data_IF_278627425000
#
_entry.id   IF_278627425000
#
_cell.length_a   1.000
_cell.length_b   1.000
_cell.length_c   1.000
_cell.angle_alpha   90.00
_cell.angle_beta   90.00
_cell.angle_gamma   90.00
#
_symmetry.space_group_name_H-M   'P 1'
#
loop_
_entity.id
_entity.type
_entity.pdbx_description
1 polymer ?
#
# COMPACT_ATOMS: atom_id res chain seq x y z
N UNK A 1 -8.93 -22.47 25.45
CA UNK A 1 -10.63 -22.83 23.91
C UNK A 1 -10.70 -21.34 23.61
N UNK A 2 -9.82 -20.31 22.88
CA UNK A 2 -10.49 -18.83 22.48
C UNK A 2 -10.40 -19.01 21.23
N UNK A 3 -11.02 -19.34 19.89
CA UNK A 3 -11.41 -19.10 18.87
C UNK A 3 -12.62 -18.17 18.31
N UNK A 4 -13.37 -17.76 18.96
CA UNK A 4 -14.44 -17.28 19.00
C UNK A 4 -14.45 -15.57 18.39
N UNK A 5 -13.69 -15.03 19.42
CA UNK A 5 -13.49 -13.45 19.51
C UNK A 5 -12.39 -12.85 18.47
N UNK A 6 -11.53 -13.49 17.67
CA UNK A 6 -10.78 -13.10 16.70
C UNK A 6 -11.39 -12.74 15.42
N UNK A 7 -12.04 -13.53 14.94
CA UNK A 7 -12.92 -13.56 13.47
C UNK A 7 -14.00 -12.52 13.39
N UNK A 8 -14.61 -12.29 14.72
CA UNK A 8 -15.60 -10.81 14.17
C UNK A 8 -15.45 -9.72 14.20
N UNK A 9 -14.37 -9.76 14.41
CA UNK A 9 -13.54 -8.09 14.42
C UNK A 9 -12.82 -7.62 13.41
N UNK A 10 -12.60 -8.57 12.41
CA UNK A 10 -11.56 -8.42 11.40
C UNK A 10 -13.06 -8.91 10.02
N UNK A 11 -13.95 -8.28 10.38
CA UNK A 11 -15.08 -8.38 9.59
C UNK A 11 -15.42 -7.03 8.73
N UNK A 12 -15.60 -6.14 9.49
CA UNK A 12 -15.44 -4.70 8.88
C UNK A 12 -14.54 -4.28 8.27
N UNK A 13 -13.02 -4.52 8.35
CA UNK A 13 -12.01 -4.23 7.49
C UNK A 13 -11.65 -5.19 6.13
N UNK A 14 -12.02 -6.51 6.44
CA UNK A 14 -12.36 -7.42 5.01
C UNK A 14 -13.50 -7.13 4.19
N UNK A 15 -15.07 -6.60 4.80
CA UNK A 15 -16.15 -6.17 4.01
C UNK A 15 -15.29 -4.38 3.61
N UNK A 16 -14.84 -3.97 4.57
CA UNK A 16 -14.48 -2.56 3.53
C UNK A 16 -13.68 -2.61 1.97
N UNK A 17 -12.43 -3.17 2.72
CA UNK A 17 -11.17 -3.66 1.67
C UNK A 17 -12.10 -4.22 0.26
N UNK A 18 -12.98 -5.65 0.65
CA UNK A 18 -13.52 -6.14 -0.68
C UNK A 18 -14.75 -5.18 -1.24
N UNK A 19 -15.18 -4.44 -0.79
CA UNK A 19 -16.14 -3.15 -0.99
C UNK A 19 -15.04 -2.38 -1.92
N UNK A 20 -13.86 -2.07 -2.24
CA UNK A 20 -13.05 -1.43 -2.67
C UNK A 20 -12.65 -2.12 -3.78
N UNK A 21 -13.09 -3.49 -3.80
CA UNK A 21 -12.63 -4.61 -5.21
C UNK A 21 -10.88 -5.16 -4.63
N UNK A 22 -10.46 -4.94 -3.50
CA UNK A 22 -9.09 -5.93 -3.34
C UNK A 22 -9.76 -7.05 -3.04
N UNK A 23 -9.18 -7.94 -3.64
CA UNK A 23 -9.28 -9.69 -3.42
C UNK A 23 -9.54 -9.95 -2.64
N UNK A 24 -10.46 -11.03 -1.98
CA UNK A 24 -10.11 -12.12 -0.86
C UNK A 24 -8.81 -12.25 -0.46
N UNK A 25 -8.24 -12.87 -1.57
CA UNK A 25 -7.14 -13.54 -1.39
C UNK A 25 -5.99 -12.75 -1.05
N UNK A 26 -5.51 -11.27 -1.44
CA UNK A 26 -5.05 -10.28 -1.18
C UNK A 26 -5.19 -10.04 0.29
N UNK A 27 -6.29 -9.81 0.93
CA UNK A 27 -6.89 -9.38 2.10
C UNK A 27 -6.50 -10.34 3.29
N UNK A 28 -6.44 -11.39 2.89
CA UNK A 28 -5.83 -12.67 3.88
C UNK A 28 -4.72 -12.38 3.81
N UNK A 29 -4.22 -12.80 2.64
CA UNK A 29 -2.12 -12.70 2.82
C UNK A 29 -1.78 -11.73 3.78
N UNK A 30 -2.32 -10.20 3.93
CA UNK A 30 -2.10 -8.92 4.09
C UNK A 30 -2.31 -9.44 5.82
N UNK A 31 -3.24 -10.15 6.31
CA UNK A 31 -4.20 -10.08 7.41
C UNK A 31 -2.99 -11.39 7.45
N UNK A 32 -2.58 -12.26 7.64
CA UNK A 32 -1.71 -13.91 7.73
C UNK A 32 -0.47 -13.21 8.18
N UNK A 33 0.25 -12.39 7.02
CA UNK A 33 1.79 -11.62 6.90
C UNK A 33 1.83 -10.65 8.33
N UNK A 34 0.71 -10.16 9.23
CA UNK A 34 0.69 -9.13 10.08
C UNK A 34 0.96 -7.87 10.00
N UNK A 35 0.18 -7.21 8.22
CA UNK A 35 0.80 -6.39 7.74
C UNK A 35 -0.75 -5.45 7.47
N UNK A 36 -1.83 -6.10 7.87
CA UNK A 36 -3.15 -5.26 8.27
C UNK A 36 -4.24 -5.72 9.42
N UNK A 37 -4.41 -5.36 10.06
CA UNK A 37 -5.11 -5.38 11.28
C UNK A 37 -6.70 -4.49 11.59
N UNK A 38 -7.45 -4.24 12.33
CA UNK A 38 -8.66 -3.79 12.44
C UNK A 38 -8.60 -3.08 13.84
N UNK A 39 -8.73 -1.94 14.07
CA UNK A 39 -8.24 -1.01 15.51
C UNK A 39 -9.83 -1.96 16.14
N UNK A 40 -9.78 -1.79 17.55
CA UNK A 40 -10.85 -1.99 18.28
C UNK A 40 -11.82 -1.50 18.67
N UNK A 41 -11.26 0.23 18.95
CA UNK A 41 -12.02 1.09 18.92
C UNK A 41 -13.07 1.45 17.94
N UNK A 42 -12.26 1.99 16.88
CA UNK A 42 -13.10 2.58 15.42
C UNK A 42 -13.45 1.76 14.37
N UNK A 43 -12.79 0.25 14.59
CA UNK A 43 -12.99 -0.46 13.39
C UNK A 43 -12.28 0.03 12.08
N UNK A 44 -11.24 0.84 12.19
CA UNK A 44 -9.98 0.99 11.41
C UNK A 44 -9.37 0.17 11.03
N UNK A 45 -8.97 0.44 9.41
CA UNK A 45 -8.03 -0.41 8.29
C UNK A 45 -6.90 -0.03 9.51
N UNK A 46 -5.69 -0.93 9.57
CA UNK A 46 -4.40 -0.36 10.44
C UNK A 46 -3.61 -1.46 9.68
N UNK A 47 -2.81 -0.77 9.21
CA UNK A 47 -1.69 -0.67 7.97
C UNK A 47 -0.44 -0.51 8.84
N UNK A 48 0.51 -2.22 8.79
CA UNK A 48 1.78 -1.87 9.62
C UNK A 48 2.91 -1.65 9.08
N UNK A 49 4.04 -1.13 9.23
CA UNK A 49 5.30 -1.06 8.68
C UNK A 49 6.15 -1.70 9.57
N UNK A 50 6.86 -2.47 9.32
CA UNK A 50 8.32 -3.23 10.22
C UNK A 50 9.29 -2.57 9.73
N UNK A 51 10.02 -2.54 10.97
CA UNK A 51 11.60 -1.97 10.37
C UNK A 51 12.61 -3.15 10.01
N UNK A 52 13.47 -3.56 9.70
CA UNK A 52 14.71 -4.22 9.49
C UNK A 52 14.73 -5.62 10.93
N UNK A 53 14.43 -5.08 11.75
CA UNK A 53 14.51 -6.08 12.99
C UNK A 53 13.25 -6.95 13.32
N UNK A 54 12.18 -6.56 12.48
CA UNK A 54 10.87 -7.12 12.07
C UNK A 54 10.03 -6.44 13.46
N UNK A 55 10.38 -5.17 14.08
CA UNK A 55 9.36 -4.21 15.15
C UNK A 55 8.28 -3.69 14.33
N UNK A 56 7.33 -3.28 15.18
CA UNK A 56 6.58 -2.56 14.58
C UNK A 56 7.14 -1.14 14.35
N UNK A 57 7.03 -0.06 13.70
CA UNK A 57 7.67 1.24 13.92
C UNK A 57 6.93 1.98 13.30
N UNK A 58 6.02 1.66 11.85
CA UNK A 58 5.00 2.40 12.02
C UNK A 58 3.35 1.83 11.53
N UNK A 59 2.11 2.88 11.32
CA UNK A 59 0.96 2.16 11.41
C UNK A 59 0.27 3.32 10.86
N UNK A 60 -0.35 2.94 9.60
CA UNK A 60 -1.18 4.11 8.93
C UNK A 60 -2.73 3.62 9.15
N UNK A 61 -3.70 4.67 9.62
CA UNK A 61 -4.71 3.99 9.73
C UNK A 61 -5.91 4.37 8.78
N UNK A 62 -6.83 3.79 8.27
CA UNK A 62 -7.87 4.03 7.47
C UNK A 62 -9.21 3.83 7.87
N UNK A 63 -10.30 5.16 8.31
CA UNK A 63 -11.30 4.90 8.67
C UNK A 63 -12.15 4.14 7.34
N UNK A 64 -13.14 3.02 8.09
CA UNK A 64 -14.18 2.35 7.57
C UNK A 64 -15.38 2.61 7.34
N UNK A 65 -15.87 3.28 7.81
CA UNK A 65 -16.89 3.98 8.16
C UNK A 65 -16.11 5.72 6.99
N UNK A 66 -17.37 5.61 5.75
CA UNK A 66 -17.50 6.61 4.84
C UNK A 66 -18.79 7.21 4.78
N UNK A 67 -19.06 7.88 5.65
CA UNK A 67 -20.72 9.08 5.71
C UNK A 67 -20.51 10.30 4.83
N UNK A 68 -19.60 10.72 4.39
CA UNK A 68 -19.44 11.80 3.24
C UNK A 68 -18.37 11.74 2.21
N UNK A 69 -17.85 10.37 2.10
CA UNK A 69 -16.72 10.43 1.26
C UNK A 69 -15.42 10.59 1.94
N UNK A 70 -15.61 11.13 3.28
CA UNK A 70 -14.25 11.83 3.35
C UNK A 70 -13.73 10.71 4.86
N UNK A 71 -13.91 9.77 4.65
CA UNK A 71 -13.08 8.22 5.35
C UNK A 71 -12.27 8.91 6.35
N UNK A 72 -12.06 8.71 8.09
CA UNK A 72 -10.02 9.21 8.38
C UNK A 72 -9.18 8.48 7.48
N UNK A 73 -8.24 9.39 7.64
CA UNK A 73 -6.95 9.07 7.47
C UNK A 73 -5.55 9.65 8.30
N UNK A 74 -4.93 8.84 9.13
CA UNK A 74 -3.82 9.23 9.93
C UNK A 74 -2.51 8.16 9.93
N UNK A 75 -1.69 8.56 10.60
CA UNK A 75 -0.92 7.82 11.20
C UNK A 75 -0.81 7.33 12.70
N UNK A 76 -0.88 6.50 13.09
CA UNK A 76 -0.51 6.13 14.77
C UNK A 76 0.46 7.03 15.54
N UNK A 77 0.24 7.84 16.68
CA UNK A 77 1.31 8.09 17.15
C UNK A 77 2.17 7.39 17.81
N UNK A 78 3.58 8.24 17.55
CA UNK A 78 4.67 7.67 17.58
C UNK A 78 5.22 7.03 16.11
N UNK A 79 4.73 6.67 15.27
CA UNK A 79 5.04 5.93 13.97
C UNK A 79 5.77 6.68 13.36
N UNK A 80 6.92 5.97 12.84
CA UNK A 80 8.26 6.58 12.29
C UNK A 80 7.87 6.60 10.59
N UNK A 81 7.82 7.62 10.29
CA UNK A 81 7.52 8.05 8.35
C UNK A 81 8.65 7.45 7.73
N UNK A 82 9.76 6.97 8.45
CA UNK A 82 10.93 6.48 7.30
C UNK A 82 11.05 5.32 7.23
N UNK A 83 9.92 4.57 7.63
CA UNK A 83 9.89 3.12 7.80
C UNK A 83 8.80 3.18 6.69
N UNK A 84 7.37 3.66 6.53
CA UNK A 84 5.97 3.68 6.23
C UNK A 84 5.72 2.05 5.96
N UNK A 85 4.82 1.85 4.92
CA UNK A 85 3.81 0.65 5.10
C UNK A 85 5.16 -0.62 3.67
N UNK A 86 4.83 -1.69 4.31
CA UNK A 86 6.06 -1.96 3.15
C UNK A 86 5.69 -3.70 3.46
N UNK A 87 6.23 -4.21 2.00
CA UNK A 87 5.75 -6.15 2.26
C UNK A 87 7.15 -6.03 2.41
N UNK A 88 7.33 -7.76 2.58
CA UNK A 88 7.98 -8.61 3.29
C UNK A 88 9.59 -8.65 2.16
N UNK A 89 10.81 -8.45 2.37
CA UNK A 89 11.72 -8.23 1.51
C UNK A 89 11.83 -9.34 0.08
N UNK A 90 11.57 -9.54 -0.84
CA UNK A 90 12.00 -10.27 -1.63
C UNK A 90 13.21 -10.24 -2.60
N UNK A 91 14.18 -10.58 -1.95
CA UNK A 91 15.87 -11.00 -2.40
C UNK A 91 16.04 -11.36 -3.69
N UNK A 92 15.16 -11.93 -4.50
CA UNK A 92 14.80 -12.21 -5.80
C UNK A 92 14.85 -10.95 -6.92
N UNK A 93 14.05 -10.02 -6.25
CA UNK A 93 13.80 -8.73 -6.85
C UNK A 93 14.38 -7.76 -7.07
N UNK A 94 14.96 -7.02 -8.10
CA UNK A 94 15.86 -5.70 -8.04
C UNK A 94 15.01 -4.73 -8.30
N UNK A 95 13.74 -5.00 -7.93
CA UNK A 95 12.57 -3.33 -8.22
C UNK A 95 11.85 -3.27 -6.78
N UNK A 96 11.77 -2.22 -6.99
CA UNK A 96 10.86 -1.70 -5.65
C UNK A 96 10.02 -0.80 -6.21
N UNK A 97 8.75 -0.99 -6.38
CA UNK A 97 7.07 -0.57 -5.78
C UNK A 97 6.61 0.45 -5.32
N UNK A 98 6.59 1.56 -5.94
CA UNK A 98 6.24 2.74 -4.68
C UNK A 98 4.98 3.13 -5.04
N UNK A 99 3.78 3.27 -3.77
CA UNK A 99 3.02 3.53 -3.81
C UNK A 99 2.18 4.85 -2.90
N UNK A 100 1.40 5.73 -3.01
CA UNK A 100 1.29 6.63 -2.17
C UNK A 100 0.05 6.33 -0.70
N UNK A 101 -0.37 5.04 -1.41
CA UNK A 101 -1.08 4.59 0.22
C UNK A 101 -1.25 2.66 0.20
N UNK A 102 -1.23 2.63 1.01
CA UNK A 102 -1.48 1.11 1.01
C UNK A 102 -2.49 0.11 0.44
N UNK A 103 -3.95 0.98 0.23
CA UNK A 103 -5.12 0.59 -0.73
C UNK A 103 -4.57 0.51 -1.85
N UNK A 104 -3.58 1.12 -2.34
CA UNK A 104 -3.38 1.26 -3.90
C UNK A 104 -2.45 0.12 -4.01
N UNK A 105 -1.46 0.25 -3.04
CA UNK A 105 -0.50 -1.28 -3.08
C UNK A 105 -1.29 -2.56 -3.22
N UNK A 106 -2.32 -2.92 -2.37
CA UNK A 106 -3.08 -3.65 -2.32
C UNK A 106 -4.39 -3.92 -3.57
N UNK A 107 -4.73 -3.14 -4.18
CA UNK A 107 -5.31 -2.72 -5.43
C UNK A 107 -4.44 -2.93 -6.65
N UNK A 108 -3.25 -3.24 -6.82
CA UNK A 108 -2.28 -3.34 -7.40
C UNK A 108 -2.03 -4.45 -7.56
N UNK A 109 -1.64 -5.28 -6.21
CA UNK A 109 -1.12 -6.80 -5.91
C UNK A 109 -2.29 -7.84 -6.79
N UNK A 110 -4.08 -6.90 -6.28
CA UNK A 110 -5.61 -7.69 -7.00
C UNK A 110 -5.39 -7.80 -8.44
N UNK A 111 -4.73 -6.89 -9.55
CA UNK A 111 -4.37 -6.75 -10.59
C UNK A 111 -3.61 -7.48 -11.23
N UNK A 112 -2.45 -7.41 -10.65
CA UNK A 112 -1.28 -8.18 -10.76
C UNK A 112 -1.26 -9.38 -9.65
N UNK A 113 -1.79 -10.45 -9.56
CA UNK A 113 -1.65 -11.69 -9.63
C UNK A 113 -0.58 -12.30 -9.12
N UNK A 114 0.32 -12.65 -9.99
CA UNK A 114 1.45 -13.00 -10.09
C UNK A 114 2.81 -11.67 -9.60
N UNK A 115 2.05 -10.53 -8.69
CA UNK A 115 3.05 -9.68 -8.33
C UNK A 115 4.07 -10.24 -7.12
N UNK A 116 5.35 -10.40 -7.16
CA UNK A 116 6.87 -10.38 -6.66
C UNK A 116 7.64 -9.78 -6.57
N UNK A 117 7.25 -8.70 -6.35
CA UNK A 117 8.69 -7.45 -5.99
C UNK A 117 8.53 -6.70 -5.01
N UNK A 118 9.43 -6.18 -4.44
CA UNK A 118 9.72 -5.15 -3.27
C UNK A 118 8.92 -4.23 -3.46
N UNK A 119 8.03 -3.63 -2.29
CA UNK A 119 6.36 -3.14 -2.81
C UNK A 119 6.45 -2.03 -1.29
N UNK A 120 6.24 -0.80 -1.43
CA UNK A 120 6.21 0.02 -0.56
C UNK A 120 5.13 0.99 -0.53
N UNK A 121 4.36 2.11 0.32
CA UNK A 121 3.45 2.40 0.09
C UNK A 121 3.89 3.66 1.28
N UNK A 122 4.29 4.68 0.47
CA UNK A 122 4.88 5.97 1.48
C UNK A 122 3.76 6.76 2.26
N UNK A 123 2.65 6.59 2.34
CA UNK A 123 1.56 7.00 3.12
C UNK A 123 1.29 9.15 3.19
N UNK A 124 2.39 9.14 2.25
CA UNK A 124 2.09 10.80 2.15
C UNK A 124 3.13 10.78 0.61
N UNK A 125 3.54 11.78 0.48
CA UNK A 125 4.66 12.17 -1.15
C UNK A 125 6.25 12.62 -0.19
N UNK A 126 6.26 12.15 0.95
CA UNK A 126 7.75 12.28 1.36
C UNK A 126 8.66 10.83 1.15
N UNK A 127 9.78 11.12 0.24
CA UNK A 127 10.37 9.51 0.22
C UNK A 127 11.05 8.97 0.85
N UNK A 128 11.18 9.54 2.54
CA UNK A 128 11.92 9.32 3.36
C UNK A 128 11.85 7.45 3.48
N UNK A 129 10.94 6.72 3.61
CA UNK A 129 10.42 5.78 3.68
C UNK A 129 11.24 4.51 2.34
N UNK A 130 11.39 5.43 0.94
CA UNK A 130 11.93 4.49 0.06
C UNK A 130 13.31 4.98 0.18
N UNK A 131 13.99 6.14 0.79
CA UNK A 131 15.33 6.29 0.94
C UNK A 131 16.06 5.02 1.74
N UNK A 132 15.34 5.17 2.63
CA UNK A 132 15.79 4.04 3.98
C UNK A 132 15.61 2.89 3.53
N UNK A 133 14.67 1.93 2.83
CA UNK A 133 14.78 1.23 2.29
C UNK A 133 15.42 0.62 1.20
N UNK A 134 15.77 1.45 0.57
CA UNK A 134 17.26 1.47 -1.19
C UNK A 134 18.60 1.77 0.08
N UNK A 135 18.74 1.94 1.36
CA UNK A 135 19.47 1.69 1.73
C UNK A 135 19.74 0.35 2.64
N UNK A 136 18.36 -0.27 3.09
CA UNK A 136 18.23 -1.62 3.97
C UNK A 136 19.13 -2.85 2.47
N UNK A 137 18.88 -1.96 1.45
CA UNK A 137 18.41 -3.26 0.58
C UNK A 137 19.58 -2.98 -1.16
N UNK A 138 20.66 -3.01 -0.81
CA UNK A 138 21.35 -2.63 -1.79
C UNK A 138 21.40 -3.02 -3.18
N UNK A 139 20.75 -4.36 -3.35
CA UNK A 139 20.88 -5.13 -4.07
C UNK A 139 19.25 -4.80 -5.27
N UNK A 140 18.82 -3.63 -4.90
CA UNK A 140 17.34 -3.00 -5.60
C UNK A 140 18.32 -2.16 -6.68
N UNK A 141 18.39 -2.09 -7.80
CA UNK A 141 18.46 -1.23 -9.09
C UNK A 141 17.38 -0.21 -9.71
N UNK A 142 16.23 -0.66 -9.61
CA UNK A 142 15.12 -0.43 -10.25
C UNK A 142 13.98 0.48 -9.32
N UNK A 143 13.90 1.49 -9.21
CA UNK A 143 12.57 2.15 -8.48
C UNK A 143 11.14 2.33 -9.59
N UNK A 144 10.40 1.90 -9.09
CA UNK A 144 8.72 1.87 -10.30
C UNK A 144 7.81 2.91 -9.24
N UNK A 145 8.21 4.07 -9.82
CA UNK A 145 6.85 5.20 -8.97
C UNK A 145 5.36 4.88 -9.50
N UNK A 146 4.64 4.49 -8.42
CA UNK A 146 3.14 3.84 -8.90
C UNK A 146 2.16 5.24 -8.16
N UNK A 147 2.09 6.16 -8.12
CA UNK A 147 2.35 7.08 -7.54
C UNK A 147 0.72 7.38 -8.41
N UNK A 148 -0.03 8.53 -7.13
CA UNK A 148 -1.48 9.07 -7.65
C UNK A 148 -1.80 9.60 -9.12
N UNK A 149 -2.52 9.60 -10.05
CA UNK A 149 -2.54 10.32 -11.40
C UNK A 149 -3.31 11.73 -10.79
N UNK A 150 -2.56 12.61 -9.70
CA UNK A 150 -3.26 13.71 -9.82
C UNK A 150 -1.90 14.89 -9.30
N UNK A 151 -2.11 16.13 -9.57
CA UNK A 151 -1.17 16.93 -9.49
C UNK A 151 -0.09 16.74 -8.82
N UNK A 152 -0.55 16.74 -7.25
CA UNK A 152 1.02 16.48 -6.49
C UNK A 152 1.82 15.12 -6.18
N UNK A 153 0.50 14.02 -6.97
CA UNK A 153 1.66 12.53 -7.06
C UNK A 153 2.42 12.82 -8.52
N UNK A 154 1.94 13.51 -9.80
CA UNK A 154 3.27 13.52 -10.92
C UNK A 154 4.31 14.50 -10.52
N UNK A 155 4.04 15.00 -9.17
CA UNK A 155 5.12 16.89 -8.98
C UNK A 155 5.88 15.36 -7.95
N UNK A 156 4.89 15.02 -7.03
CA UNK A 156 6.25 14.13 -6.21
C UNK A 156 7.31 13.49 -7.12
N UNK A 157 6.42 12.38 -8.26
CA UNK A 157 6.99 11.00 -9.05
C UNK A 157 8.24 12.07 -9.54
N UNK A 158 7.50 13.40 -10.31
CA UNK A 158 8.81 13.78 -10.88
C UNK A 158 9.63 14.22 -9.73
N UNK A 159 10.07 14.85 -8.98
CA UNK A 159 11.10 15.19 -7.76
C UNK A 159 11.75 13.64 -7.36
N UNK A 160 10.73 12.77 -7.11
CA UNK A 160 11.92 11.74 -6.70
C UNK A 160 12.36 11.12 -7.92
N UNK A 161 11.89 10.75 -9.15
CA UNK A 161 12.33 10.54 -10.52
C UNK A 161 13.96 11.12 -10.78
N UNK A 162 13.82 12.47 -10.60
CA UNK A 162 15.39 13.04 -10.85
C UNK A 162 15.69 12.92 -9.98
N UNK A 163 16.10 12.95 -8.29
CA UNK A 163 16.56 12.33 -7.38
C UNK A 163 17.11 10.94 -7.63
N UNK A 164 16.33 10.19 -7.69
CA UNK A 164 17.06 8.63 -7.72
C UNK A 164 17.38 8.49 -8.57
N UNK A 165 17.13 8.58 -10.25
CA UNK A 165 17.82 8.82 -11.55
C UNK A 165 19.76 9.46 -11.50
N UNK A 166 19.43 10.38 -10.45
CA UNK A 166 20.84 10.88 -9.94
C UNK A 166 21.56 10.29 -9.11
N UNK A 167 21.18 9.10 -8.33
CA UNK A 167 21.81 8.45 -7.43
C UNK A 167 21.95 6.70 -8.18
N UNK A 168 21.37 6.83 -9.43
CA UNK A 168 21.96 5.49 -9.70
C UNK A 168 21.27 4.79 -10.48
N UNK A 169 19.71 5.08 -9.81
CA UNK A 169 18.83 4.13 -9.89
C UNK A 169 18.03 4.02 -11.72
N UNK A 170 17.60 3.04 -12.10
CA UNK A 170 16.66 2.95 -12.96
C UNK A 170 15.18 3.28 -12.68
N UNK A 171 14.81 4.38 -12.99
CA UNK A 171 13.71 5.09 -12.31
C UNK A 171 12.34 5.15 -13.56
N UNK A 172 11.38 4.36 -13.24
CA UNK A 172 9.98 4.35 -14.43
C UNK A 172 8.85 4.95 -13.36
N UNK A 173 8.47 5.77 -14.00
CA UNK A 173 6.57 5.89 -13.56
C UNK A 173 5.82 5.39 -13.98
N UNK A 174 4.70 4.61 -13.45
CA UNK A 174 3.81 3.65 -13.68
C UNK A 174 2.61 4.26 -13.26
N UNK A 175 1.76 5.30 -14.03
CA UNK A 175 0.02 5.12 -13.69
C UNK A 175 -0.67 3.95 -14.00
N UNK A 176 -2.14 4.36 -13.24
CA UNK A 176 -3.00 3.81 -13.39
C UNK A 176 -3.51 4.20 -15.11
N UNK A 177 -3.86 3.15 -16.00
CA UNK A 177 -3.63 3.38 -17.29
C UNK A 177 -5.19 4.28 -17.48
N UNK A 178 -6.13 4.58 -16.68
CA UNK A 178 -7.13 5.71 -16.39
C UNK A 178 -7.58 5.78 -14.79
N UNK A 179 -8.17 6.74 -14.22
CA UNK A 179 -8.45 7.10 -13.15
C UNK A 179 -7.21 7.73 -11.99
N UNK A 180 -7.72 8.16 -10.91
CA UNK A 180 -6.86 8.92 -10.46
C UNK A 180 -5.28 7.87 -9.37
N UNK A 181 -6.08 6.99 -9.09
CA UNK A 181 -5.21 6.18 -8.53
C UNK A 181 -5.76 4.35 -8.66
N UNK A 182 -4.96 3.43 -8.12
CA UNK A 182 -5.01 2.11 -8.20
C UNK A 182 -6.14 1.40 -7.95
N UNK A 183 -6.63 2.14 -6.62
CA UNK A 183 -8.01 1.65 -6.45
C UNK A 183 -9.84 1.78 -7.40
N UNK A 184 -9.33 3.39 -7.44
CA UNK A 184 -10.24 3.42 -8.34
C UNK A 184 -10.46 2.98 -9.60
N UNK A 185 -9.14 2.94 -9.99
CA UNK A 185 -8.84 1.83 -11.22
C UNK A 185 -9.31 0.28 -11.25
N UNK A 186 -8.76 -0.28 -10.23
CA UNK A 186 -9.23 -1.36 -10.03
C UNK A 186 -10.63 -1.55 -9.88
N UNK A 187 -11.26 -0.97 -9.12
CA UNK A 187 -12.83 -0.55 -9.34
C UNK A 187 -13.76 -0.17 -10.54
N UNK A 188 -13.10 0.48 -11.00
CA UNK A 188 -13.51 0.69 -12.32
C UNK A 188 -13.63 -0.77 -13.57
N UNK A 189 -12.55 -1.68 -13.76
CA UNK A 189 -11.83 -2.51 -14.20
C UNK A 189 -13.04 -3.72 -13.67
N UNK A 190 -13.24 -3.93 -12.46
CA UNK A 190 -14.55 -5.17 -11.89
C UNK A 190 -15.86 -4.41 -12.53
N UNK A 191 -16.18 -3.11 -12.64
CA UNK A 191 -17.64 -3.03 -12.83
C UNK A 191 -17.90 -2.76 -14.38
N UNK A 192 -16.68 -2.55 -15.04
CA UNK A 192 -15.99 -2.97 -16.81
C UNK A 192 -16.97 -4.75 -16.99
N UNK A 193 -16.23 -5.45 -15.95
CA UNK A 193 -16.31 -6.58 -16.07
C UNK A 193 -18.24 -7.39 -15.83
N UNK A 194 -18.28 -6.85 -14.88
CA UNK A 194 -19.99 -7.26 -14.81
C UNK A 194 -20.94 -6.33 -15.41
N UNK A 195 -20.52 -5.82 -15.78
CA UNK A 195 -21.68 -5.35 -17.19
C UNK A 195 -21.62 -5.74 -18.14
N UNK A 196 -19.97 -6.67 -18.69
CA UNK A 196 -20.09 -7.16 -19.92
C UNK A 196 -20.59 -8.58 -20.08
N UNK A 197 -20.82 -9.33 -18.32
CA UNK A 197 -21.73 -10.81 -18.56
C UNK A 197 -22.93 -10.48 -18.73
#
# INVERSE_FOLDING_TARGET
MSRGLGDVYKRQVYAYLKKRGVSPQIIRSFISAGLLYEDSEHHNCVFVGYDRDGKAAFASLRGTYDRDGSGFKGDAAGSDKSIGFRLPYAPDSRSVYVFEAPIDLMSYCTLHREFHSNALALCCLDDRALSVFLREHPTVRKVVLCLDHDRPGQEAAERMGRKYAAEGYVVQTLSPPSRKDWNAYLTFVQQFRERGR
#
